data_IF_497292512733
#
_entry.id   IF_497292512733
#
_cell.length_a   1.000
_cell.length_b   1.000
_cell.length_c   1.000
_cell.angle_alpha   90.00
_cell.angle_beta   90.00
_cell.angle_gamma   90.00
#
_symmetry.space_group_name_H-M   'P 1'
#
loop_
_entity.id
_entity.type
_entity.pdbx_description
1 polymer ?
#
# COMPACT_ATOMS: atom_id res chain seq x y z
N UNK A 1 -55.25 55.46 -7.34
CA UNK A 1 -53.51 54.69 -7.83
C UNK A 1 -53.12 54.16 -6.49
N UNK A 2 -53.36 52.99 -6.64
CA UNK A 2 -52.53 51.89 -5.43
C UNK A 2 -51.50 50.99 -5.83
N UNK A 3 -50.53 51.22 -5.70
CA UNK A 3 -48.92 51.11 -5.76
C UNK A 3 -48.83 49.69 -5.43
N UNK A 4 -49.05 48.32 -6.14
CA UNK A 4 -48.60 47.01 -5.68
C UNK A 4 -47.00 47.18 -5.82
N UNK A 5 -46.54 46.51 -4.56
CA UNK A 5 -45.12 46.23 -4.01
C UNK A 5 -44.89 45.11 -4.13
N UNK A 6 -44.35 44.63 -5.40
CA UNK A 6 -44.07 42.98 -5.62
C UNK A 6 -42.52 42.94 -5.24
N UNK A 7 -42.54 42.22 -4.23
CA UNK A 7 -41.37 41.58 -3.02
C UNK A 7 -41.16 40.20 -4.07
N UNK A 8 -39.81 40.31 -4.82
CA UNK A 8 -39.27 39.12 -5.12
C UNK A 8 -38.74 38.34 -4.48
N UNK A 9 -39.25 37.18 -3.75
CA UNK A 9 -38.96 36.57 -2.51
C UNK A 9 -37.48 35.59 -3.58
N UNK A 10 -36.11 36.41 -3.25
CA UNK A 10 -34.74 34.96 -3.83
C UNK A 10 -34.63 34.19 -3.03
N UNK A 11 -35.10 32.91 -3.83
CA UNK A 11 -35.44 31.28 -2.80
C UNK A 11 -33.67 31.32 -3.86
N UNK A 12 -32.38 31.78 -2.63
CA UNK A 12 -31.20 30.72 -2.67
C UNK A 12 -31.11 30.03 -2.72
N UNK A 13 -31.14 28.65 -3.59
CA UNK A 13 -30.66 27.40 -3.20
C UNK A 13 -29.62 27.13 -2.56
N UNK A 14 -29.36 27.18 -1.67
CA UNK A 14 -28.36 26.37 -0.60
C UNK A 14 -28.05 25.00 -1.13
N UNK A 15 -27.14 24.60 -1.88
CA UNK A 15 -27.03 23.50 -2.53
C UNK A 15 -25.71 23.06 -1.39
N UNK A 16 -27.27 22.43 -0.08
CA UNK A 16 -26.39 21.51 0.67
C UNK A 16 -25.59 20.21 0.14
N UNK A 17 -24.66 20.47 -0.10
CA UNK A 17 -23.15 19.17 -0.05
C UNK A 17 -23.62 18.21 0.48
N UNK A 18 -24.40 17.46 0.65
CA UNK A 18 -25.04 16.26 1.13
C UNK A 18 -23.33 15.49 1.40
N UNK A 19 -23.02 14.90 2.32
CA UNK A 19 -21.65 14.26 2.51
C UNK A 19 -21.90 12.98 2.26
N UNK A 20 -21.17 12.37 1.34
CA UNK A 20 -21.15 10.59 0.62
C UNK A 20 -20.63 9.70 2.22
N UNK A 21 -21.61 9.09 2.64
CA UNK A 21 -21.62 8.25 3.77
C UNK A 21 -19.80 7.28 3.47
N UNK A 22 -19.48 6.99 2.19
CA UNK A 22 -17.87 6.88 2.45
C UNK A 22 -17.16 7.74 2.93
N UNK A 23 -17.33 9.16 2.98
CA UNK A 23 -16.57 10.13 3.80
C UNK A 23 -16.29 9.99 5.52
N UNK A 24 -17.51 8.93 5.92
CA UNK A 24 -17.17 8.33 6.87
C UNK A 24 -16.62 7.48 7.87
N UNK A 25 -15.62 6.73 6.66
CA UNK A 25 -15.14 5.52 6.81
C UNK A 25 -13.64 6.03 7.25
N UNK A 26 -13.56 5.44 7.96
CA UNK A 26 -11.74 5.75 8.67
C UNK A 26 -10.86 4.13 8.22
N UNK A 27 -9.96 4.18 7.35
CA UNK A 27 -9.10 2.94 6.88
C UNK A 27 -8.31 2.82 8.17
N UNK A 28 -7.96 3.59 8.94
CA UNK A 28 -7.03 3.61 10.21
C UNK A 28 -7.39 2.65 11.21
N UNK A 29 -8.73 2.59 11.30
CA UNK A 29 -9.85 1.73 11.98
C UNK A 29 -8.95 0.45 12.66
N UNK A 30 -8.97 0.11 13.93
CA UNK A 30 -8.14 -1.10 13.87
C UNK A 30 -6.72 -1.34 13.67
N UNK A 31 -5.94 -0.44 13.21
CA UNK A 31 -4.58 -0.52 12.64
C UNK A 31 -3.50 -0.25 13.88
N UNK A 32 -3.65 0.39 14.91
CA UNK A 32 -2.72 0.12 15.94
C UNK A 32 -2.73 -0.70 17.36
N UNK A 33 -2.08 -0.92 18.10
CA UNK A 33 -1.53 -1.89 19.14
C UNK A 33 -1.23 -3.21 18.27
N UNK A 34 -2.25 -4.16 18.52
CA UNK A 34 -2.48 -5.65 18.04
C UNK A 34 -3.49 -5.70 16.90
N UNK A 35 -4.22 -4.43 16.14
CA UNK A 35 -4.98 -4.31 15.29
C UNK A 35 -4.47 -5.48 14.49
N UNK A 36 -5.15 -5.93 13.62
CA UNK A 36 -5.15 -6.81 12.54
C UNK A 36 -5.91 -6.25 11.34
N UNK A 37 -5.83 -4.79 11.00
CA UNK A 37 -6.64 -4.26 10.11
C UNK A 37 -5.50 -3.52 9.46
N UNK A 38 -5.43 -2.55 7.77
CA UNK A 38 -4.88 -2.10 7.32
C UNK A 38 -5.65 -0.87 6.40
N UNK A 39 -4.86 0.37 6.08
CA UNK A 39 -5.45 1.32 5.48
C UNK A 39 -5.35 1.22 4.25
N UNK A 40 -4.79 0.04 3.49
CA UNK A 40 -4.17 -0.03 1.69
C UNK A 40 -5.75 0.01 1.08
N UNK A 41 -5.59 0.17 0.17
CA UNK A 41 -6.16 -0.07 -1.24
C UNK A 41 -6.69 -1.06 -1.73
N UNK A 42 -8.12 -1.27 -1.35
CA UNK A 42 -8.71 -2.17 -1.36
C UNK A 42 -9.72 -2.30 -2.48
N UNK A 43 -10.13 -2.84 -3.12
CA UNK A 43 -11.23 -3.01 -4.29
C UNK A 43 -12.16 -4.20 -3.18
N UNK A 44 -13.17 -3.70 -3.19
CA UNK A 44 -14.06 -4.26 -2.15
C UNK A 44 -14.23 -5.68 -2.78
N UNK A 45 -14.15 -6.78 -2.14
CA UNK A 45 -14.32 -8.48 -2.40
C UNK A 45 -13.46 -8.80 -3.76
N UNK A 46 -12.45 -7.85 -4.07
CA UNK A 46 -11.23 -7.99 -4.97
C UNK A 46 -10.13 -8.84 -4.62
N UNK A 47 -9.17 -9.48 -5.44
CA UNK A 47 -8.11 -10.38 -4.48
C UNK A 47 -6.92 -9.36 -4.57
N UNK A 48 -7.02 -7.87 -4.86
CA UNK A 48 -5.98 -6.91 -5.08
C UNK A 48 -6.05 -6.49 -3.94
N UNK A 49 -5.15 -6.03 -3.12
CA UNK A 49 -5.07 -4.81 -2.08
C UNK A 49 -3.34 -4.29 -2.87
N UNK A 50 -3.34 -3.32 -2.65
CA UNK A 50 -1.68 -2.36 -2.09
C UNK A 50 -1.94 -1.73 -0.71
N UNK A 51 -1.29 -2.25 -0.13
CA UNK A 51 -1.24 -1.92 1.39
C UNK A 51 0.15 -1.65 1.98
N UNK A 52 0.33 -0.40 2.80
CA UNK A 52 1.45 -0.11 2.78
C UNK A 52 2.61 -0.75 4.21
N UNK A 53 3.74 -1.54 3.89
CA UNK A 53 4.42 -2.48 4.71
C UNK A 53 5.72 -1.60 5.82
N UNK A 54 4.86 -2.07 7.18
CA UNK A 54 5.63 -1.43 7.88
C UNK A 54 6.01 -2.29 9.39
N UNK A 55 6.06 -2.85 8.91
CA UNK A 55 6.54 -4.41 9.98
C UNK A 55 7.04 -5.12 10.27
N UNK A 56 8.61 -4.62 9.11
CA UNK A 56 9.73 -5.37 8.89
C UNK A 56 10.63 -4.74 8.79
N UNK A 57 11.94 -4.99 8.70
CA UNK A 57 12.80 -4.42 7.69
C UNK A 57 13.64 -3.24 8.49
N UNK A 58 12.92 -2.59 10.14
CA UNK A 58 14.02 -1.86 11.03
C UNK A 58 13.34 -2.32 12.11
N UNK A 59 14.63 -1.92 13.29
CA UNK A 59 14.45 -1.75 14.48
C UNK A 59 13.88 -0.74 15.21
N UNK A 60 13.68 0.51 14.23
CA UNK A 60 12.86 1.63 14.65
C UNK A 60 11.49 1.57 14.75
N UNK A 61 10.78 0.26 14.22
CA UNK A 61 9.39 -0.25 14.34
C UNK A 61 9.30 -0.47 15.79
N UNK A 62 8.30 0.11 16.61
CA UNK A 62 7.62 -0.52 17.64
C UNK A 62 7.70 -1.83 17.70
N UNK A 63 6.73 -2.31 16.60
CA UNK A 63 6.42 -3.84 16.24
C UNK A 63 6.96 -3.95 15.27
N UNK A 64 7.92 -4.59 15.25
CA UNK A 64 8.78 -5.33 13.83
C UNK A 64 8.43 -7.16 13.81
N UNK A 65 8.42 -7.15 12.81
CA UNK A 65 7.60 -8.84 12.27
C UNK A 65 9.15 -9.76 12.89
N UNK A 66 10.02 -9.09 12.79
CA UNK A 66 11.78 -9.93 13.20
C UNK A 66 11.75 -10.10 14.45
N UNK A 67 11.22 -9.78 14.96
CA UNK A 67 10.85 -9.91 16.82
C UNK A 67 9.33 -10.32 17.51
N UNK A 68 8.76 -10.26 16.83
CA UNK A 68 7.08 -10.31 17.10
C UNK A 68 6.57 -11.05 15.88
N UNK A 69 5.32 -11.91 16.21
CA UNK A 69 4.49 -12.35 15.02
C UNK A 69 3.22 -11.09 14.93
N UNK A 70 3.18 -10.95 13.78
CA UNK A 70 2.08 -9.96 12.79
C UNK A 70 1.01 -10.99 12.20
N UNK A 71 -0.10 -10.39 11.83
CA UNK A 71 -1.26 -10.84 10.69
C UNK A 71 -1.44 -10.04 9.78
N UNK A 72 -1.28 -8.97 9.83
CA UNK A 72 -1.53 -7.66 9.09
C UNK A 72 0.04 -6.99 8.62
N UNK A 73 0.40 -6.58 7.29
CA UNK A 73 1.52 -5.55 7.04
C UNK A 73 1.52 -4.45 7.20
N UNK A 74 0.86 -3.66 8.20
CA UNK A 74 1.01 -2.41 8.74
C UNK A 74 0.37 -2.40 10.48
N UNK A 75 1.42 -1.51 11.14
CA UNK A 75 0.68 -0.76 12.45
C UNK A 75 1.06 0.57 12.37
N UNK A 76 0.17 1.42 12.75
CA UNK A 76 -0.02 2.79 12.72
C UNK A 76 0.71 3.01 14.18
N UNK A 77 1.26 2.88 14.46
CA UNK A 77 2.29 2.43 16.15
C UNK A 77 3.84 2.45 14.96
N UNK A 78 3.80 1.72 14.08
CA UNK A 78 5.20 1.62 12.93
C UNK A 78 5.70 2.93 12.33
N UNK A 79 6.54 4.00 12.16
CA UNK A 79 6.73 5.23 11.16
C UNK A 79 7.74 4.94 10.47
N UNK A 80 8.09 3.60 10.50
CA UNK A 80 9.17 3.62 9.05
C UNK A 80 8.71 2.44 7.77
N UNK A 81 8.47 3.10 6.72
CA UNK A 81 7.86 2.36 5.90
C UNK A 81 8.85 1.54 5.00
N UNK A 82 8.84 0.67 4.89
CA UNK A 82 9.71 -0.55 3.77
C UNK A 82 9.11 -0.79 2.52
N UNK A 83 7.73 -0.77 2.43
CA UNK A 83 7.96 -0.80 1.18
C UNK A 83 5.67 -0.65 0.57
N UNK A 84 5.38 -0.94 -0.72
CA UNK A 84 4.30 -1.38 -1.06
C UNK A 84 3.62 -2.22 -0.37
N UNK A 85 3.15 -3.81 -0.13
CA UNK A 85 2.90 -5.04 -0.07
C UNK A 85 1.27 -4.84 -1.13
N UNK A 86 1.71 -6.30 -2.11
CA UNK A 86 0.39 -6.90 -3.09
C UNK A 86 -0.21 -7.56 -2.53
N UNK A 87 -1.58 -7.96 -2.72
CA UNK A 87 -2.33 -9.07 -2.50
C UNK A 87 -2.46 -9.25 -1.28
N UNK A 88 -2.06 -8.45 0.20
CA UNK A 88 -1.87 -8.79 1.12
C UNK A 88 -3.73 -9.53 1.74
N UNK A 89 -3.60 -10.44 2.88
CA UNK A 89 -5.33 -10.32 3.45
C UNK A 89 -5.35 -9.27 4.38
N UNK A 90 -6.60 -9.37 4.59
CA UNK A 90 -7.27 -7.93 5.28
C UNK A 90 -7.92 -8.93 6.54
N UNK A 91 -7.54 -8.30 8.08
CA UNK A 91 -8.80 -9.01 9.10
C UNK A 91 -7.68 -9.97 9.68
N UNK A 92 -7.96 -10.45 11.00
CA UNK A 92 -7.65 -11.56 11.82
C UNK A 92 -7.18 -12.75 11.57
N UNK A 93 -6.29 -13.70 12.08
CA UNK A 93 -5.78 -14.98 11.44
C UNK A 93 -4.22 -15.15 11.66
N UNK A 94 -3.56 -15.44 10.54
CA UNK A 94 -2.80 -16.13 10.28
C UNK A 94 -2.06 -14.99 9.30
N UNK A 95 -0.46 -15.02 9.34
CA UNK A 95 0.51 -14.02 8.30
C UNK A 95 0.30 -14.40 7.23
N UNK A 96 -0.04 -13.51 6.32
CA UNK A 96 -1.02 -14.21 4.58
C UNK A 96 -0.32 -13.62 3.64
N UNK A 97 -0.01 -13.87 2.34
CA UNK A 97 0.39 -13.15 1.54
C UNK A 97 1.08 -12.16 1.33
N UNK A 98 0.91 -11.13 0.36
CA UNK A 98 1.79 -9.93 0.47
C UNK A 98 3.23 -9.73 0.27
N UNK A 99 3.40 -10.70 -0.71
CA UNK A 99 5.13 -11.15 -0.89
C UNK A 99 5.68 -10.27 -1.96
N UNK A 100 4.84 -9.48 -2.45
CA UNK A 100 5.16 -9.24 -3.77
C UNK A 100 5.69 -7.22 -2.67
N UNK A 101 6.78 -6.87 -2.74
CA UNK A 101 6.69 -5.91 -1.93
C UNK A 101 7.52 -4.71 -3.27
N UNK A 102 7.03 -3.34 -2.81
CA UNK A 102 7.61 -2.03 -4.26
C UNK A 102 7.83 -1.10 -3.42
N UNK A 103 9.23 -0.58 -3.47
CA UNK A 103 9.64 0.01 -2.69
C UNK A 103 10.42 1.33 -3.59
N UNK A 104 10.09 2.80 -3.68
CA UNK A 104 10.58 3.62 -4.21
C UNK A 104 12.01 3.92 -3.84
N UNK A 105 12.79 4.47 -4.26
CA UNK A 105 14.03 4.90 -3.68
C UNK A 105 14.45 6.19 -4.62
N UNK A 106 15.65 6.99 -3.69
CA UNK A 106 15.91 7.90 -4.66
C UNK A 106 18.27 7.58 -4.39
N UNK A 107 18.84 8.38 -5.59
CA UNK A 107 20.30 8.37 -4.99
C UNK A 107 20.92 6.74 -5.29
N UNK A 108 22.00 6.69 -4.61
CA UNK A 108 22.24 5.53 -4.35
C UNK A 108 21.49 4.25 -3.82
N UNK A 109 21.97 3.28 -5.41
CA UNK A 109 21.10 1.80 -5.11
C UNK A 109 21.05 1.32 -3.72
N UNK A 110 20.84 0.76 -2.83
CA UNK A 110 20.79 -0.30 -1.69
C UNK A 110 19.57 -1.16 -1.97
N UNK A 111 19.89 -2.42 -2.14
CA UNK A 111 18.89 -3.61 -1.98
C UNK A 111 18.64 -4.54 -0.71
N UNK A 112 19.37 -3.82 0.46
CA UNK A 112 19.25 -4.24 2.20
C UNK A 112 17.87 -4.05 2.51
N UNK A 113 16.73 -4.85 2.84
CA UNK A 113 15.87 -4.38 3.15
C UNK A 113 15.57 -3.50 4.51
N UNK A 114 16.31 -3.60 5.04
CA UNK A 114 17.08 -3.35 6.62
C UNK A 114 17.36 -1.91 6.34
N UNK A 115 18.24 -1.69 5.18
CA UNK A 115 18.50 -0.31 5.23
C UNK A 115 18.04 0.41 4.02
N UNK A 116 16.96 0.34 3.16
CA UNK A 116 16.29 1.10 2.44
C UNK A 116 15.09 1.82 2.72
N UNK A 117 14.55 1.52 3.92
CA UNK A 117 13.34 1.97 4.66
C UNK A 117 13.14 3.31 4.59
N UNK A 118 12.26 4.27 5.03
CA UNK A 118 12.01 5.28 5.18
C UNK A 118 11.10 5.52 6.05
N UNK A 119 11.52 6.50 6.78
CA UNK A 119 9.87 7.29 7.69
C UNK A 119 9.80 7.72 6.67
N UNK A 120 7.93 8.00 7.33
CA UNK A 120 7.17 8.90 6.00
C UNK A 120 6.00 9.80 6.99
N UNK A 121 5.69 10.63 6.32
CA UNK A 121 4.29 11.68 6.72
C UNK A 121 3.24 12.04 5.97
N UNK A 122 2.59 12.94 6.01
CA UNK A 122 1.06 13.25 5.64
C UNK A 122 0.47 11.95 4.94
N UNK A 123 0.48 10.90 5.80
CA UNK A 123 -0.29 9.33 5.29
C UNK A 123 -2.06 9.79 5.06
N UNK A 124 -2.45 9.48 4.44
CA UNK A 124 -4.20 9.90 3.80
C UNK A 124 -4.11 8.29 3.43
N UNK A 125 -5.55 7.91 4.14
CA UNK A 125 -6.21 6.81 3.32
C UNK A 125 -7.85 6.99 3.10
N UNK A 126 -8.21 6.82 2.48
CA UNK A 126 -10.09 6.24 1.71
C UNK A 126 -9.74 5.10 1.55
N UNK A 127 -11.19 4.46 1.08
CA UNK A 127 -12.10 3.29 0.46
C UNK A 127 -11.15 3.51 -1.01
N UNK A 128 -10.25 2.02 -1.05
CA UNK A 128 -9.66 2.46 -2.59
C UNK A 128 -8.28 2.90 -2.67
N UNK A 129 -8.20 4.35 -1.84
CA UNK A 129 -6.86 4.97 -1.97
C UNK A 129 -5.68 4.58 -0.89
N UNK A 130 -4.83 4.99 -1.36
CA UNK A 130 -3.57 4.97 0.00
C UNK A 130 -2.67 5.98 -0.49
N UNK A 131 -1.70 6.90 0.18
CA UNK A 131 -1.02 7.74 0.09
C UNK A 131 0.18 8.08 1.46
N UNK A 132 1.23 8.19 0.71
CA UNK A 132 2.66 8.94 1.69
C UNK A 132 3.29 9.41 1.57
N UNK A 133 4.03 10.44 1.91
CA UNK A 133 5.37 10.89 1.74
C UNK A 133 6.58 10.17 2.50
N UNK A 134 7.65 9.77 1.67
CA UNK A 134 8.59 8.87 2.21
C UNK A 134 9.49 10.14 2.41
N UNK A 135 9.86 10.46 3.80
CA UNK A 135 11.00 11.68 3.78
C UNK A 135 12.16 11.09 3.64
N UNK A 136 12.55 9.90 3.48
CA UNK A 136 14.65 9.96 3.63
C UNK A 136 15.10 10.53 1.97
N UNK A 137 13.68 9.70 1.00
CA UNK A 137 14.01 9.81 -0.31
C UNK A 137 13.25 10.77 -1.09
N UNK A 138 12.23 12.26 -0.22
CA UNK A 138 11.50 13.25 -0.53
C UNK A 138 10.55 12.33 -1.67
N UNK A 139 9.88 11.58 -1.71
CA UNK A 139 9.28 10.61 -2.84
C UNK A 139 7.40 10.81 -2.50
N UNK A 140 6.44 11.07 -2.70
CA UNK A 140 5.32 10.99 -2.61
C UNK A 140 4.60 9.51 -3.70
N UNK A 141 4.77 8.85 -2.51
CA UNK A 141 3.78 7.48 -2.96
C UNK A 141 2.21 7.44 -2.98
N UNK A 142 1.67 6.66 -3.90
CA UNK A 142 0.05 6.94 -3.58
C UNK A 142 -0.47 5.31 -4.61
N UNK A 143 -1.10 4.92 -3.54
CA UNK A 143 -2.14 3.27 -4.49
C UNK A 143 -3.14 3.70 -4.72
N UNK A 144 -3.44 2.56 -5.43
CA UNK A 144 -5.05 2.02 -5.51
C UNK A 144 -5.22 0.88 -5.94
N UNK A 145 -6.08 0.44 -5.93
CA UNK A 145 -6.50 -0.95 -6.58
C UNK A 145 -7.99 -1.36 -7.33
N UNK A 146 -7.70 -2.29 -8.39
CA UNK A 146 -8.97 -2.73 -8.86
C UNK A 146 -9.00 -4.49 -8.69
N UNK A 147 -9.89 -5.22 -9.03
CA UNK A 147 -10.65 -6.83 -8.68
C UNK A 147 -8.95 -7.59 -8.59
N UNK A 148 -8.20 -7.08 -9.58
CA UNK A 148 -7.06 -7.65 -10.15
C UNK A 148 -5.81 -7.07 -9.76
N UNK A 149 -5.80 -5.77 -10.25
CA UNK A 149 -4.37 -5.09 -10.35
C UNK A 149 -4.30 -3.97 -9.66
N UNK A 150 -3.23 -3.96 -8.97
CA UNK A 150 -2.77 -2.82 -8.09
C UNK A 150 -1.75 -1.79 -8.89
N UNK A 151 -2.38 -0.54 -8.36
CA UNK A 151 -1.24 0.45 -9.68
C UNK A 151 -1.09 1.43 -8.31
N UNK A 152 0.47 1.97 -8.22
CA UNK A 152 1.43 2.96 -7.91
C UNK A 152 1.26 3.75 -8.39
N UNK A 153 1.49 4.90 -8.02
CA UNK A 153 2.26 6.15 -8.41
C UNK A 153 3.24 6.91 -7.48
N UNK A 154 4.45 7.01 -8.12
CA UNK A 154 5.51 7.31 -7.32
C UNK A 154 5.75 8.83 -7.97
N UNK A 155 5.64 10.04 -6.98
CA UNK A 155 6.21 11.66 -7.66
C UNK A 155 7.47 11.56 -7.19
N UNK A 156 9.15 11.39 -7.93
CA UNK A 156 10.32 11.50 -7.79
C UNK A 156 10.73 12.74 -7.35
N UNK A 157 11.54 13.36 -6.53
CA UNK A 157 12.34 14.41 -6.97
C UNK A 157 13.24 14.41 -8.17
N UNK A 158 13.82 15.21 -8.79
CA UNK A 158 15.37 15.03 -9.98
C UNK A 158 16.07 14.56 -9.58
N UNK A 159 16.84 13.81 -10.15
CA UNK A 159 17.79 12.90 -9.61
C UNK A 159 17.52 11.33 -10.19
N UNK A 160 18.69 10.19 -10.04
CA UNK A 160 18.16 8.83 -9.99
C UNK A 160 17.14 8.31 -8.87
N UNK A 161 16.41 7.64 -9.98
CA UNK A 161 15.30 7.12 -8.83
C UNK A 161 15.20 5.52 -9.04
N UNK A 162 14.48 4.85 -8.31
CA UNK A 162 14.69 3.19 -8.54
C UNK A 162 13.09 3.13 -7.61
N UNK A 163 12.84 1.62 -8.66
CA UNK A 163 11.64 0.66 -7.92
C UNK A 163 12.48 -0.43 -7.68
N UNK A 164 12.50 -0.40 -6.25
CA UNK A 164 12.69 -2.02 -6.12
C UNK A 164 11.56 -2.79 -5.84
N UNK A 165 11.38 -4.00 -6.60
CA UNK A 165 10.54 -5.66 -6.31
C UNK A 165 11.20 -6.50 -5.30
N UNK A 166 11.38 -6.50 -4.05
CA UNK A 166 11.51 -7.37 -3.39
C UNK A 166 10.97 -8.30 -2.92
N UNK A 167 11.03 -9.26 -3.48
CA UNK A 167 10.65 -10.58 -3.40
C UNK A 167 11.19 -11.71 -2.54
N UNK A 168 12.12 -11.27 -1.53
CA UNK A 168 12.42 -12.19 -0.51
C UNK A 168 12.09 -11.79 1.47
N UNK A 169 11.21 -10.77 0.81
CA UNK A 169 10.38 -10.50 1.96
C UNK A 169 8.66 -9.96 2.47
N UNK A 170 8.30 -10.29 3.31
CA UNK A 170 6.66 -10.44 3.28
C UNK A 170 5.93 -11.15 4.69
N UNK A 171 5.00 -11.06 4.60
CA UNK A 171 4.80 -12.09 5.43
C UNK A 171 5.08 -13.18 5.76
N UNK A 172 4.74 -13.48 5.03
CA UNK A 172 5.45 -15.21 4.69
C UNK A 172 6.35 -15.47 3.64
N UNK A 173 7.55 -15.79 4.19
CA UNK A 173 8.71 -16.39 3.05
C UNK A 173 8.73 -17.32 3.20
N UNK A 174 8.74 -17.47 2.13
CA UNK A 174 8.94 -18.58 1.37
C UNK A 174 10.04 -18.99 0.06
N UNK A 175 10.78 -19.51 -0.08
CA UNK A 175 11.51 -19.87 -1.22
C UNK A 175 10.92 -19.75 -2.90
N UNK A 176 11.89 -19.43 -3.19
CA UNK A 176 11.07 -20.15 -5.44
C UNK A 176 10.56 -18.72 -5.73
N UNK A 177 11.36 -17.73 -5.52
CA UNK A 177 10.44 -16.73 -6.57
C UNK A 177 11.92 -16.49 -8.13
N UNK A 178 11.03 -16.17 -9.24
CA UNK A 178 11.53 -16.25 -10.31
C UNK A 178 11.50 -14.64 -11.01
N UNK A 179 11.23 -14.07 -11.67
CA UNK A 179 11.71 -13.25 -12.72
C UNK A 179 11.79 -12.95 -13.75
N UNK A 180 11.40 -12.74 -15.08
CA UNK A 180 11.83 -12.82 -16.26
C UNK A 180 11.75 -11.24 -17.20
N UNK A 181 12.38 -10.53 -17.27
CA UNK A 181 12.07 -9.40 -18.67
C UNK A 181 11.66 -9.85 -19.14
N UNK A 182 9.94 -9.34 -19.56
CA UNK A 182 9.40 -9.08 -21.35
C UNK A 182 9.93 -8.46 -22.20
N UNK A 183 9.97 -7.53 -21.35
CA UNK A 183 10.55 -6.07 -22.69
C UNK A 183 11.18 -4.39 -21.72
N UNK A 184 11.37 -3.84 -22.22
CA UNK A 184 11.76 -2.30 -21.64
C UNK A 184 10.60 -1.91 -20.33
N UNK A 185 9.30 -2.59 -20.22
CA UNK A 185 8.71 -1.96 -19.25
C UNK A 185 7.63 -2.70 -18.58
N UNK A 186 8.32 -3.91 -18.91
CA UNK A 186 7.07 -5.51 -18.68
C UNK A 186 7.93 -6.23 -17.72
N UNK A 187 8.06 -6.68 -16.68
CA UNK A 187 8.35 -7.81 -16.29
C UNK A 187 7.13 -8.79 -15.44
N UNK A 188 7.39 -10.09 -15.63
CA UNK A 188 6.81 -11.08 -15.00
C UNK A 188 7.59 -12.21 -14.30
N UNK A 189 6.59 -12.79 -13.21
CA UNK A 189 7.58 -13.88 -12.34
C UNK A 189 6.20 -14.73 -11.54
N UNK A 190 6.77 -15.60 -10.37
CA UNK A 190 6.30 -15.97 -9.52
C UNK A 190 6.89 -16.23 -8.34
N UNK A 191 5.96 -15.98 -7.12
CA UNK A 191 6.56 -16.54 -5.40
C UNK A 191 6.10 -17.09 -5.05
N UNK A 192 6.47 -18.17 -4.35
CA UNK A 192 5.83 -19.17 -3.55
C UNK A 192 5.69 -18.58 -2.32
N UNK A 193 3.95 -18.35 -1.80
CA UNK A 193 3.62 -17.70 -0.52
C UNK A 193 3.47 -19.30 0.29
N UNK A 194 3.18 -19.16 1.23
CA UNK A 194 3.11 -20.31 2.71
C UNK A 194 3.78 -19.55 3.82
N UNK A 195 3.82 -20.40 5.33
CA UNK A 195 2.65 -21.46 5.12
C UNK A 195 1.67 -21.03 5.82
N UNK A 196 0.31 -21.14 4.89
CA UNK A 196 -0.70 -20.49 5.27
C UNK A 196 -1.33 -21.09 6.84
N UNK A 197 -1.62 -20.45 7.73
CA UNK A 197 -1.65 -20.86 9.14
C UNK A 197 -0.60 -21.93 9.70
N UNK A 198 0.58 -21.08 9.58
CA UNK A 198 1.80 -22.65 10.16
C UNK A 198 1.39 -23.53 9.36
N UNK A 199 0.82 -24.16 8.58
CA UNK A 199 0.77 -25.50 8.08
C UNK A 199 1.57 -25.47 6.57
N UNK A 200 2.77 -26.42 6.81
CA UNK A 200 4.17 -26.75 6.06
C UNK A 200 3.50 -27.05 4.76
N UNK A 201 2.60 -27.78 4.63
CA UNK A 201 1.81 -27.98 3.36
C UNK A 201 1.00 -27.39 2.21
N UNK A 202 1.10 -25.73 3.72
CA UNK A 202 0.03 -25.03 2.48
C UNK A 202 0.84 -24.04 1.63
N UNK A 203 1.31 -24.36 0.58
CA UNK A 203 2.61 -23.15 -0.07
C UNK A 203 1.54 -23.48 -1.43
N UNK A 204 1.98 -22.39 -2.54
CA UNK A 204 1.28 -22.06 -3.30
C UNK A 204 2.03 -21.37 -4.15
N UNK A 205 2.19 -21.03 -5.34
CA UNK A 205 2.98 -20.09 -6.20
C UNK A 205 1.54 -18.89 -6.15
N UNK A 206 2.13 -17.65 -6.88
CA UNK A 206 1.43 -16.75 -6.80
C UNK A 206 2.32 -15.92 -8.18
N UNK A 207 1.86 -15.63 -9.07
CA UNK A 207 1.85 -15.13 -10.39
C UNK A 207 1.71 -13.78 -10.38
N UNK A 208 2.79 -12.99 -10.83
CA UNK A 208 2.67 -11.30 -11.37
C UNK A 208 2.98 -10.99 -12.75
N UNK A 209 2.71 -9.87 -13.17
CA UNK A 209 3.05 -8.89 -14.19
C UNK A 209 2.79 -7.96 -13.51
N UNK A 210 4.29 -7.05 -13.32
CA UNK A 210 3.92 -5.62 -13.68
C UNK A 210 4.68 -4.74 -14.72
N UNK A 211 3.83 -3.60 -15.06
CA UNK A 211 4.40 -2.96 -15.86
C UNK A 211 4.96 -1.74 -15.20
N UNK A 212 5.59 -0.71 -15.82
CA UNK A 212 5.78 0.58 -15.69
C UNK A 212 5.81 1.79 -16.80
N UNK A 213 5.63 2.82 -16.61
CA UNK A 213 4.95 3.82 -17.79
C UNK A 213 6.35 4.29 -18.57
N UNK A 214 7.58 3.78 -18.38
CA UNK A 214 8.68 4.98 -18.53
C UNK A 214 9.84 3.54 -18.59
N UNK A 215 10.38 3.25 -19.28
CA UNK A 215 11.45 2.21 -19.46
C UNK A 215 12.74 2.98 -18.67
N UNK A 216 13.02 1.68 -17.21
CA UNK A 216 14.35 2.35 -17.16
C UNK A 216 15.63 2.29 -18.36
N UNK A 217 16.44 3.03 -17.30
CA UNK A 217 17.90 3.58 -18.17
C UNK A 217 18.91 2.55 -17.45
#
# INVERSE_FOLDING_TARGET
MKKQLMTFLLCGSLFATAQQPVDYVNPFIGTSNYGTTNPGAVYPQGMMSVVPFNVMGSEKNRFDKDSQWWSTPYSADNKFFTGFAHGSLSGVGCPELGGLLLMPTTGELNVDYKAYGSEYKDEVAHPGYYSNTLTKYNIKAEATASMRTGLSRFTFPKGESHILLNLGEGLTNETGATVRIVNDTEIEGSKLLGTFCYNPQAVFPVYFVMKVNKAPK
#
